data_IF_771843569389
#
_entry.id   IF_771843569389
#
_cell.length_a   1.000
_cell.length_b   1.000
_cell.length_c   1.000
_cell.angle_alpha   90.00
_cell.angle_beta   90.00
_cell.angle_gamma   90.00
#
_symmetry.space_group_name_H-M   'P 1'
#
loop_
_entity.id
_entity.type
_entity.pdbx_description
1 polymer ?
#
# COMPACT_ATOMS: atom_id res chain seq x y z
N UNK A 1 14.16 -5.46 13.97
CA UNK A 1 15.07 -6.04 13.16
C UNK A 1 14.46 -6.76 12.19
N UNK A 2 15.24 -6.78 10.52
CA UNK A 2 14.41 -7.25 9.87
C UNK A 2 14.72 -8.97 9.55
N UNK A 3 14.00 -9.59 9.46
CA UNK A 3 13.38 -10.66 9.57
C UNK A 3 13.80 -12.05 8.34
N UNK A 4 13.89 -11.34 6.79
CA UNK A 4 13.89 -11.43 5.95
C UNK A 4 13.32 -13.10 5.33
N UNK A 5 12.09 -13.29 6.08
CA UNK A 5 11.18 -14.54 5.93
C UNK A 5 10.40 -14.95 4.26
N UNK A 6 9.91 -13.96 4.02
CA UNK A 6 8.94 -14.28 2.74
C UNK A 6 9.65 -13.52 1.33
N UNK A 7 9.41 -14.18 0.17
CA UNK A 7 10.24 -13.85 -1.05
C UNK A 7 8.74 -13.17 -1.84
N UNK A 8 7.96 -13.38 -1.21
CA UNK A 8 7.32 -12.14 -1.39
C UNK A 8 5.48 -12.14 -0.61
N UNK A 9 5.01 -10.38 -0.61
CA UNK A 9 4.02 -10.30 0.27
C UNK A 9 2.73 -10.13 -0.98
N UNK A 10 1.75 -10.28 -0.61
CA UNK A 10 0.30 -9.50 -1.31
C UNK A 10 -0.99 -9.36 -0.23
N UNK A 11 -0.84 -7.81 -1.02
CA UNK A 11 -2.13 -7.25 -0.11
C UNK A 11 -3.30 -6.80 -1.36
N UNK A 12 -4.40 -7.27 -1.20
CA UNK A 12 -5.49 -7.02 -1.95
C UNK A 12 -6.77 -6.06 -1.10
N UNK A 13 -6.75 -5.19 -1.32
CA UNK A 13 -7.74 -4.12 -0.90
C UNK A 13 -7.91 -4.50 0.26
N UNK A 14 -6.46 -4.71 0.99
CA UNK A 14 -6.46 -4.75 2.66
C UNK A 14 -5.81 -3.05 3.77
N UNK A 15 -4.97 -3.04 2.63
CA UNK A 15 -5.19 -1.41 3.05
C UNK A 15 -6.00 -0.20 3.17
N UNK A 16 -6.53 -0.21 2.49
CA UNK A 16 -7.93 0.66 2.41
C UNK A 16 -8.53 0.83 3.43
N UNK A 17 -8.89 0.02 5.23
CA UNK A 17 -9.05 0.29 6.32
C UNK A 17 -7.93 0.39 7.24
N UNK A 18 -6.67 0.68 6.68
CA UNK A 18 -5.84 0.69 7.78
C UNK A 18 -5.49 2.71 7.43
N UNK A 19 -5.86 3.24 8.68
CA UNK A 19 -5.49 4.59 8.52
C UNK A 19 -3.65 4.54 8.37
N UNK A 20 -3.05 4.00 9.22
CA UNK A 20 -1.60 3.71 9.38
C UNK A 20 -0.80 3.14 8.17
N UNK A 21 -1.14 3.30 7.00
CA UNK A 21 -0.17 3.25 5.38
C UNK A 21 1.10 2.60 5.96
N UNK A 22 1.36 3.56 6.46
CA UNK A 22 3.27 3.87 6.41
C UNK A 22 3.55 2.48 7.65
N UNK A 23 3.07 2.26 8.47
CA UNK A 23 3.04 1.06 9.85
C UNK A 23 2.92 0.06 8.65
N UNK A 24 2.14 -0.31 8.22
CA UNK A 24 1.96 -1.71 7.27
C UNK A 24 3.15 -2.04 6.67
N UNK A 25 3.40 -0.60 5.77
CA UNK A 25 4.72 -1.12 4.61
C UNK A 25 6.07 -1.33 5.48
N UNK A 26 6.00 -0.76 6.37
CA UNK A 26 7.56 -0.92 7.39
C UNK A 26 6.99 -2.10 7.89
N UNK A 27 6.16 -3.05 8.12
CA UNK A 27 6.40 -4.25 8.14
C UNK A 27 6.64 -4.94 7.46
N UNK A 28 6.00 -4.85 6.20
CA UNK A 28 6.06 -5.20 4.64
C UNK A 28 7.45 -5.83 4.49
N UNK A 29 8.21 -4.07 4.86
CA UNK A 29 9.89 -4.16 4.71
C UNK A 29 10.45 -5.12 5.16
N UNK A 30 9.84 -4.95 6.85
CA UNK A 30 11.26 -6.10 7.46
C UNK A 30 11.21 -7.40 7.65
N UNK A 31 9.49 -8.10 7.33
CA UNK A 31 9.60 -9.41 7.03
C UNK A 31 10.05 -10.39 5.55
N UNK A 32 9.99 -9.10 4.42
CA UNK A 32 10.17 -9.06 2.80
C UNK A 32 11.95 -8.80 2.69
N UNK A 33 12.28 -10.58 2.23
CA UNK A 33 13.64 -10.85 1.63
C UNK A 33 14.26 -9.35 0.56
N UNK A 34 15.49 -9.21 1.10
CA UNK A 34 16.38 -7.89 -0.06
C UNK A 34 15.80 -8.24 -1.21
N UNK A 35 15.26 -7.89 -2.42
CA UNK A 35 15.35 -7.97 -3.65
C UNK A 35 14.19 -8.61 -4.02
N UNK A 36 12.87 -9.06 -2.77
CA UNK A 36 11.67 -9.55 -3.29
C UNK A 36 10.71 -8.22 -3.34
N UNK A 37 9.22 -8.97 -3.55
CA UNK A 37 8.13 -7.77 -4.27
C UNK A 37 7.33 -8.07 -3.60
N UNK A 38 6.75 -7.13 -3.09
CA UNK A 38 5.59 -6.13 -2.49
C UNK A 38 4.21 -6.16 -3.75
N UNK A 39 3.30 -7.22 -3.72
CA UNK A 39 2.21 -6.78 -4.49
C UNK A 39 1.24 -6.42 -3.59
N UNK A 40 0.46 -5.02 -4.11
CA UNK A 40 -0.76 -5.13 -3.78
C UNK A 40 -1.70 -3.83 -3.93
N UNK A 41 -3.00 -3.73 -4.38
CA UNK A 41 -4.00 -3.25 -4.46
C UNK A 41 -5.22 -2.63 -3.49
N UNK A 42 -5.13 -1.13 -3.79
CA UNK A 42 -5.91 -0.31 -2.58
C UNK A 42 -7.05 0.31 -3.72
N UNK A 43 -8.12 1.06 -3.39
CA UNK A 43 -9.32 1.91 -3.86
C UNK A 43 -8.48 3.27 -4.13
N UNK A 44 -8.28 3.72 -5.07
CA UNK A 44 -7.61 5.11 -5.34
C UNK A 44 -8.62 5.92 -4.79
N UNK A 45 -8.16 7.43 -3.79
CA UNK A 45 -8.95 8.20 -3.65
C UNK A 45 -9.29 9.22 -4.72
N UNK A 46 -8.15 9.14 -5.44
CA UNK A 46 -8.23 9.78 -6.41
C UNK A 46 -9.08 9.49 -8.05
N UNK A 47 -9.79 8.67 -7.98
CA UNK A 47 -10.23 7.69 -8.84
C UNK A 47 -11.73 8.25 -9.03
N UNK A 48 -12.17 8.42 -10.21
CA UNK A 48 -13.61 8.64 -10.42
C UNK A 48 -14.85 7.51 -9.72
N UNK A 49 -14.18 6.33 -9.68
CA UNK A 49 -15.26 6.04 -8.60
C UNK A 49 -14.98 6.16 -7.30
N UNK A 50 -14.34 6.91 -6.18
CA UNK A 50 -14.21 7.52 -5.50
C UNK A 50 -14.47 8.59 -4.83
N UNK A 51 -14.71 9.22 -6.28
CA UNK A 51 -15.93 10.08 -6.13
C UNK A 51 -17.55 9.84 -6.21
N UNK A 52 -18.16 8.78 -7.15
CA UNK A 52 -19.35 7.82 -7.07
C UNK A 52 -19.40 7.64 -5.66
N UNK A 53 -18.53 7.07 -4.78
CA UNK A 53 -18.38 6.53 -3.61
C UNK A 53 -18.77 7.27 -2.34
N UNK A 54 -18.00 8.29 -2.77
CA UNK A 54 -18.47 9.77 -1.81
C UNK A 54 -19.58 10.03 -1.90
N UNK A 55 -20.55 10.11 -2.70
CA UNK A 55 -21.97 10.40 -2.65
C UNK A 55 -22.73 9.62 -2.02
N UNK A 56 -21.84 8.97 -1.70
CA UNK A 56 -22.98 7.29 -0.77
C UNK A 56 -22.30 7.90 0.43
N UNK A 57 -21.46 8.63 0.91
CA UNK A 57 -20.80 8.29 2.07
C UNK A 57 -19.72 7.46 2.51
N UNK A 58 -19.00 6.77 0.98
CA UNK A 58 -18.11 5.62 1.19
C UNK A 58 -17.04 6.66 0.67
N UNK A 59 -15.86 5.84 1.26
CA UNK A 59 -14.76 6.78 1.28
C UNK A 59 -13.92 5.59 1.10
N UNK A 60 -12.62 6.37 -0.01
CA UNK A 60 -11.36 5.62 -0.32
C UNK A 60 -10.04 6.36 1.00
N UNK A 61 -9.58 5.38 1.62
CA UNK A 61 -8.70 6.21 2.75
C UNK A 61 -7.04 6.91 1.88
N UNK A 62 -7.12 6.07 1.05
CA UNK A 62 -5.57 6.44 0.34
C UNK A 62 -5.24 6.70 -1.37
N UNK A 63 -4.75 7.89 -2.00
CA UNK A 63 -4.14 8.33 -2.84
C UNK A 63 -2.97 7.20 -3.41
N UNK A 64 -2.84 7.52 -4.52
CA UNK A 64 -2.16 6.52 -5.38
C UNK A 64 -0.60 6.93 -4.90
N UNK A 65 -0.37 9.01 -5.00
CA UNK A 65 0.76 9.80 -4.68
C UNK A 65 1.00 9.60 -3.58
N UNK A 66 -0.15 9.33 -2.20
CA UNK A 66 0.54 9.50 -0.90
C UNK A 66 1.68 7.93 -0.75
N UNK A 67 0.79 6.90 -0.99
CA UNK A 67 0.95 5.34 -1.06
C UNK A 67 2.68 5.17 -1.76
N UNK A 68 2.66 5.72 -3.10
CA UNK A 68 4.17 5.86 -3.75
C UNK A 68 4.84 6.60 -2.49
N UNK A 69 4.86 7.86 -2.35
CA UNK A 69 5.88 8.45 -1.49
C UNK A 69 6.06 7.83 -0.17
N UNK A 70 4.96 6.80 0.22
CA UNK A 70 5.31 6.05 1.54
C UNK A 70 6.47 5.13 1.05
N UNK A 71 5.77 4.63 -0.36
CA UNK A 71 6.63 2.90 -0.52
C UNK A 71 8.34 3.68 -0.57
N UNK A 72 8.45 4.60 -1.36
CA UNK A 72 9.50 5.19 -0.82
C UNK A 72 10.52 5.39 0.27
N UNK A 73 9.68 6.39 1.02
CA UNK A 73 10.23 6.28 2.73
C UNK A 73 10.51 4.75 3.23
N UNK A 74 9.98 4.57 2.75
CA UNK A 74 10.38 3.27 3.59
C UNK A 74 11.25 2.13 2.43
N UNK A 75 11.83 2.84 1.45
CA UNK A 75 12.81 1.84 0.45
C UNK A 75 12.19 1.03 -0.34
N UNK A 76 11.19 0.79 -0.40
CA UNK A 76 10.42 0.18 -1.78
C UNK A 76 11.20 0.90 -3.23
N UNK A 77 11.22 0.05 -4.19
CA UNK A 77 11.42 0.32 -5.96
C UNK A 77 9.82 0.39 -6.22
N UNK A 78 9.07 1.18 -6.62
CA UNK A 78 8.34 0.80 -7.80
C UNK A 78 8.53 0.36 -9.09
N UNK A 79 8.26 -1.14 -9.48
CA UNK A 79 9.09 -1.40 -10.41
C UNK A 79 7.03 -1.66 -11.72
N UNK A 80 5.57 -1.58 -10.88
CA UNK A 80 4.81 -1.48 -11.75
C UNK A 80 3.45 -0.76 -11.36
N UNK A 81 2.69 -0.32 -12.27
CA UNK A 81 1.53 0.64 -11.72
C UNK A 81 0.59 -0.28 -11.99
#
# INVERSE_FOLDING_TARGET
MKEDILDAAFMIEVIDYIPESDTVLVECSRILKNGCTLVFSFGNKASLKSKLRNLQGKNYMHSYDEIANELRKVGFKLVRK
#
